data_IF_162477300792
#
_entry.id   IF_162477300792
#
_cell.length_a   1.000
_cell.length_b   1.000
_cell.length_c   1.000
_cell.angle_alpha   90.00
_cell.angle_beta   90.00
_cell.angle_gamma   90.00
#
_symmetry.space_group_name_H-M   'P 1'
#
loop_
_entity.id
_entity.type
_entity.pdbx_description
1 polymer ?
#
# COMPACT_ATOMS: atom_id res chain seq x y z
N UNK A 1 22.45 16.95 18.25
CA UNK A 1 22.48 15.06 17.74
C UNK A 1 21.09 15.33 16.91
N UNK A 2 21.28 15.05 15.56
CA UNK A 2 20.31 14.70 14.63
C UNK A 2 19.46 13.62 15.65
N UNK A 3 18.32 13.67 16.00
CA UNK A 3 17.14 12.51 16.67
C UNK A 3 16.97 11.09 15.55
N UNK A 4 17.06 10.65 15.24
CA UNK A 4 16.65 9.32 14.68
C UNK A 4 14.81 9.52 14.82
N UNK A 5 14.64 9.64 13.20
CA UNK A 5 12.84 9.56 12.98
C UNK A 5 11.99 8.59 13.27
N UNK A 6 12.68 7.33 13.16
CA UNK A 6 12.06 5.87 13.26
C UNK A 6 11.27 5.60 14.69
N UNK A 7 11.94 6.12 15.90
CA UNK A 7 11.33 5.70 17.46
C UNK A 7 9.53 6.99 16.91
N UNK A 8 9.93 7.52 16.16
CA UNK A 8 8.81 8.70 16.57
C UNK A 8 7.66 7.81 15.50
N UNK A 9 8.42 8.36 13.96
CA UNK A 9 7.33 7.27 12.98
C UNK A 9 6.60 6.30 13.56
N UNK A 10 7.26 5.41 14.37
CA UNK A 10 6.76 3.70 14.80
C UNK A 10 5.96 4.32 15.79
N UNK A 11 5.71 4.81 16.56
CA UNK A 11 4.20 5.28 17.45
C UNK A 11 3.39 5.91 16.62
N UNK A 12 3.66 7.23 15.53
CA UNK A 12 2.90 7.90 14.97
C UNK A 12 2.00 6.57 14.29
N UNK A 13 2.53 5.92 13.35
CA UNK A 13 2.15 4.68 12.69
C UNK A 13 1.42 3.76 13.01
N UNK A 14 1.47 3.31 14.14
CA UNK A 14 1.07 2.08 15.09
C UNK A 14 -0.45 2.96 15.54
N UNK A 15 -0.10 3.82 16.30
CA UNK A 15 -1.53 4.88 16.91
C UNK A 15 -2.46 4.57 15.82
N UNK A 16 -2.52 4.54 14.54
CA UNK A 16 -3.45 4.73 13.69
C UNK A 16 -3.64 3.14 12.55
N UNK A 17 -2.82 1.97 12.88
CA UNK A 17 -3.00 0.88 12.63
C UNK A 17 -4.43 0.23 12.51
N UNK A 18 -4.79 -0.49 11.61
CA UNK A 18 -6.11 -1.08 11.49
C UNK A 18 -5.85 -2.44 11.38
N UNK A 19 -6.77 -2.78 11.61
CA UNK A 19 -7.41 -4.35 12.00
C UNK A 19 -7.89 -4.94 10.85
N UNK A 20 -7.84 -6.14 9.64
CA UNK A 20 -8.37 -6.03 8.50
C UNK A 20 -9.47 -7.11 8.56
N UNK A 21 -9.34 -7.62 9.89
CA UNK A 21 -11.32 -8.38 10.09
C UNK A 21 -12.28 -7.70 10.69
N UNK A 22 -11.13 -6.47 11.61
CA UNK A 22 -12.34 -5.68 12.44
C UNK A 22 -12.77 -4.12 12.05
N UNK A 23 -12.60 -3.43 11.56
CA UNK A 23 -12.36 -2.16 10.49
C UNK A 23 -12.61 -2.17 9.18
N UNK A 24 -12.35 -3.20 8.34
CA UNK A 24 -13.26 -3.54 7.21
C UNK A 24 -14.34 -3.57 7.49
N UNK A 25 -15.66 -2.93 6.82
CA UNK A 25 -17.24 -3.70 7.32
C UNK A 25 -17.50 -4.83 6.45
N UNK A 26 -16.92 -5.90 6.13
CA UNK A 26 -16.95 -6.99 5.40
C UNK A 26 -18.91 -7.77 5.13
N UNK A 27 -19.44 -7.27 5.82
CA UNK A 27 -20.72 -7.44 6.41
C UNK A 27 -21.86 -6.31 5.35
N UNK A 28 -21.44 -5.37 4.75
CA UNK A 28 -22.25 -4.39 4.19
C UNK A 28 -21.76 -4.66 2.68
N UNK A 29 -21.18 -6.15 2.11
CA UNK A 29 -21.12 -6.01 0.83
C UNK A 29 -22.36 -5.84 0.05
N UNK A 30 -22.66 -5.72 -0.78
CA UNK A 30 -23.79 -5.95 -1.90
C UNK A 30 -23.17 -6.14 -3.32
N UNK A 31 -23.79 -7.19 -3.68
CA UNK A 31 -23.16 -7.85 -5.09
C UNK A 31 -24.10 -6.62 -6.22
N UNK A 32 -24.57 -6.67 -5.55
CA UNK A 32 -25.77 -5.63 -6.71
C UNK A 32 -24.72 -4.43 -7.12
N UNK A 33 -23.77 -4.16 -6.40
CA UNK A 33 -23.01 -2.67 -6.29
C UNK A 33 -22.00 -2.94 -7.11
N UNK A 34 -21.17 -4.09 -7.51
CA UNK A 34 -20.32 -4.85 -7.93
C UNK A 34 -20.15 -4.93 -9.49
N UNK A 35 -19.55 -3.98 -10.74
CA UNK A 35 -19.40 -4.68 -11.17
C UNK A 35 -17.95 -5.39 -11.88
N UNK A 36 -18.13 -6.06 -12.84
CA UNK A 36 -16.89 -7.37 -13.20
C UNK A 36 -16.04 -6.07 -13.90
N UNK A 37 -15.86 -5.06 -14.04
CA UNK A 37 -14.98 -4.25 -14.39
C UNK A 37 -14.89 -3.51 -13.11
N UNK A 38 -14.86 -3.06 -12.26
CA UNK A 38 -14.86 -2.54 -10.97
C UNK A 38 -14.03 -4.12 -10.44
N UNK A 39 -14.15 -4.81 -10.06
CA UNK A 39 -13.70 -5.90 -9.79
C UNK A 39 -12.33 -6.17 -10.45
N UNK A 40 -12.03 -6.53 -11.98
CA UNK A 40 -11.28 -6.26 -12.38
C UNK A 40 -10.34 -5.41 -12.16
N UNK A 41 -10.73 -3.90 -11.93
CA UNK A 41 -9.59 -2.77 -10.85
C UNK A 41 -8.77 -3.27 -10.03
N UNK A 42 -9.62 -3.72 -9.06
CA UNK A 42 -9.54 -3.99 -7.90
C UNK A 42 -8.10 -5.58 -7.99
N UNK A 43 -8.20 -6.07 -8.91
CA UNK A 43 -7.39 -6.97 -8.93
C UNK A 43 -6.29 -6.63 -9.27
N UNK A 44 -5.85 -5.72 -10.18
CA UNK A 44 -5.08 -4.55 -10.72
C UNK A 44 -4.07 -4.10 -9.32
N UNK A 45 -4.78 -3.57 -8.75
CA UNK A 45 -4.56 -2.76 -7.80
C UNK A 45 -3.68 -3.32 -6.83
N UNK A 46 -4.39 -4.49 -6.25
CA UNK A 46 -3.70 -5.28 -5.53
C UNK A 46 -2.28 -6.29 -6.23
N UNK A 47 -2.57 -6.38 -7.19
CA UNK A 47 -0.89 -6.89 -8.01
C UNK A 47 -0.24 -5.65 -7.91
N UNK A 48 -0.62 -4.28 -8.11
CA UNK A 48 0.26 -3.13 -8.09
C UNK A 48 0.75 -3.06 -6.43
N UNK A 49 -0.27 -2.83 -5.37
CA UNK A 49 0.35 -2.96 -4.34
C UNK A 49 1.38 -4.00 -4.14
N UNK A 50 1.53 -5.14 -4.87
CA UNK A 50 2.40 -6.36 -3.83
C UNK A 50 3.24 -5.77 -4.92
N UNK A 51 3.61 -5.21 -5.60
CA UNK A 51 4.88 -4.71 -6.50
C UNK A 51 5.91 -3.48 -5.22
N UNK A 52 5.02 -3.26 -3.79
CA UNK A 52 5.51 -2.75 -2.84
C UNK A 52 7.49 -3.28 -2.42
N UNK A 53 7.20 -4.87 -2.50
CA UNK A 53 8.27 -5.78 -2.37
C UNK A 53 9.54 -5.24 -2.91
N UNK A 54 9.42 -5.18 -4.60
CA UNK A 54 10.92 -4.68 -5.05
C UNK A 54 11.62 -3.31 -4.74
N UNK A 55 10.34 -2.64 -4.63
CA UNK A 55 10.67 -1.49 -3.44
C UNK A 55 11.64 -1.14 -2.12
N UNK A 56 11.03 -2.39 -1.65
CA UNK A 56 11.23 -2.25 -0.19
C UNK A 56 13.37 -3.40 -0.50
N UNK A 57 13.01 -3.94 -1.28
CA UNK A 57 14.52 -4.78 -1.62
C UNK A 57 15.76 -3.46 -1.97
N UNK A 58 15.41 -2.98 -2.88
CA UNK A 58 15.85 -1.75 -3.53
C UNK A 58 16.43 -0.54 -2.20
N UNK A 59 15.11 0.25 -1.24
CA UNK A 59 15.48 0.61 -0.35
C UNK A 59 16.06 0.30 0.75
N UNK A 60 16.39 -1.10 1.16
CA UNK A 60 17.26 -2.05 2.23
C UNK A 60 18.43 -2.45 1.31
N UNK A 61 19.19 -2.76 -0.02
CA UNK A 61 20.36 -2.49 -0.51
C UNK A 61 20.80 -1.37 -0.85
N UNK A 62 20.25 -0.11 -0.61
CA UNK A 62 20.74 1.32 -1.23
C UNK A 62 21.09 1.81 0.27
N UNK A 63 20.38 1.77 1.22
CA UNK A 63 20.30 2.42 1.99
C UNK A 63 21.17 1.43 3.27
N UNK A 64 22.05 0.79 3.17
CA UNK A 64 23.00 -0.19 4.40
C UNK A 64 23.07 0.84 5.41
N UNK A 65 24.00 2.10 4.87
CA UNK A 65 24.53 2.91 6.03
C UNK A 65 23.63 4.08 6.77
N UNK A 66 22.39 3.80 6.45
CA UNK A 66 21.33 4.56 7.22
C UNK A 66 20.69 3.55 8.10
N UNK A 67 20.82 2.96 9.13
CA UNK A 67 20.07 2.23 10.04
C UNK A 67 18.58 2.86 10.50
N UNK A 68 18.44 3.96 10.23
CA UNK A 68 16.87 4.74 11.12
C UNK A 68 15.96 4.91 9.81
N UNK A 69 16.53 5.36 8.46
CA UNK A 69 15.59 4.74 6.93
C UNK A 69 15.15 3.26 6.98
N UNK A 70 16.06 2.36 7.14
CA UNK A 70 16.22 1.33 7.19
C UNK A 70 15.38 0.28 7.72
N UNK A 71 15.31 0.89 9.36
CA UNK A 71 14.13 0.55 10.40
C UNK A 71 12.74 1.03 9.92
N UNK A 72 12.80 2.11 9.34
CA UNK A 72 11.22 2.35 8.84
C UNK A 72 10.85 1.58 7.70
N UNK A 73 11.21 1.05 7.03
CA UNK A 73 10.68 0.10 5.89
C UNK A 73 10.30 -0.79 6.61
N UNK A 74 10.36 -1.72 7.61
CA UNK A 74 10.06 -2.87 8.25
C UNK A 74 8.49 -2.75 8.33
N UNK A 75 8.27 -0.81 8.93
CA UNK A 75 6.66 -0.58 9.18
C UNK A 75 6.26 0.02 7.84
N UNK A 76 6.49 0.44 6.86
CA UNK A 76 5.88 0.94 5.92
C UNK A 76 6.08 -0.64 4.96
N UNK A 77 7.18 -1.48 4.61
CA UNK A 77 6.46 -2.77 4.23
C UNK A 77 5.26 -3.84 4.85
N UNK A 78 5.56 -3.90 6.53
CA UNK A 78 4.08 -4.27 6.70
C UNK A 78 2.89 -3.52 6.31
N UNK A 79 2.69 -2.46 5.93
CA UNK A 79 1.09 -1.57 6.13
C UNK A 79 1.08 -1.67 4.42
N UNK A 80 2.17 -1.58 3.47
CA UNK A 80 1.77 -1.94 1.96
C UNK A 80 1.55 -3.21 1.64
N UNK A 81 1.96 -4.16 2.32
CA UNK A 81 1.65 -5.42 2.27
C UNK A 81 0.22 -5.78 2.45
N UNK A 82 -0.08 -5.18 3.60
CA UNK A 82 -1.10 -5.24 4.13
C UNK A 82 -2.58 -4.79 2.76
N UNK A 83 -1.86 -3.47 2.09
CA UNK A 83 -3.06 -3.14 1.18
C UNK A 83 -3.08 -3.69 -0.14
N UNK A 84 -2.00 -4.51 -0.56
CA UNK A 84 -2.63 -6.07 -1.43
C UNK A 84 -3.27 -7.31 -0.93
N UNK A 85 -2.71 -7.27 0.02
CA UNK A 85 -4.07 -8.65 0.99
C UNK A 85 -5.46 -8.12 0.91
N UNK A 86 -5.62 -7.04 1.71
CA UNK A 86 -7.02 -6.33 1.80
C UNK A 86 -7.65 -6.29 0.56
N UNK A 87 -7.21 -6.26 -0.55
CA UNK A 87 -7.32 -6.29 -2.18
C UNK A 87 -8.05 -7.63 -2.48
N UNK A 88 -7.14 -8.38 -2.39
CA UNK A 88 -6.73 -9.89 -2.94
C UNK A 88 -7.95 -10.56 -1.49
N UNK A 89 -8.56 -10.51 -0.79
CA UNK A 89 -9.03 -11.05 0.56
C UNK A 89 -10.54 -10.60 0.38
N UNK A 90 -10.83 -8.96 0.19
CA UNK A 90 -12.12 -8.88 -1.21
C UNK A 90 -12.67 -9.56 -1.94
N UNK A 91 -11.55 -9.96 -3.20
CA UNK A 91 -12.27 -10.29 -4.14
C UNK A 91 -11.95 -11.98 -3.89
N UNK A 92 -11.25 -12.66 -2.89
CA UNK A 92 -11.19 -13.98 -2.55
C UNK A 92 -13.07 -13.89 -1.69
N UNK A 93 -13.35 -13.25 -0.63
CA UNK A 93 -15.06 -13.38 -0.44
C UNK A 93 -15.58 -13.41 -1.75
N UNK A 94 -15.72 -12.22 -2.51
CA UNK A 94 -16.84 -12.06 -3.44
C UNK A 94 -16.54 -11.57 -4.93
N UNK A 95 -15.38 -12.11 -5.73
CA UNK A 95 -15.39 -12.28 -6.90
C UNK A 95 -13.95 -13.20 -7.05
N UNK A 96 -14.03 -14.63 -6.40
CA UNK A 96 -12.74 -15.33 -6.38
C UNK A 96 -12.26 -15.71 -7.79
N UNK A 97 -12.86 -15.48 -8.70
CA UNK A 97 -12.37 -15.97 -10.12
C UNK A 97 -11.32 -14.97 -10.47
N UNK A 98 -11.74 -13.78 -9.92
CA UNK A 98 -10.60 -12.12 -9.83
C UNK A 98 -9.43 -11.76 -9.50
N UNK A 99 -8.85 -13.12 -8.31
CA UNK A 99 -7.86 -12.96 -7.14
C UNK A 99 -6.39 -13.04 -8.22
N UNK A 100 -5.66 -12.53 -7.90
CA UNK A 100 -4.15 -12.71 -8.52
C UNK A 100 -3.71 -13.94 -8.58
N UNK A 101 -3.41 -14.41 -9.38
CA UNK A 101 -2.58 -15.77 -9.10
C UNK A 101 -0.99 -15.53 -8.72
N UNK A 102 -0.66 -16.46 -8.73
CA UNK A 102 0.78 -16.04 -7.81
C UNK A 102 2.14 -16.33 -9.25
N UNK A 103 1.51 -16.25 -10.37
CA UNK A 103 2.64 -16.34 -11.57
C UNK A 103 2.02 -14.32 -11.92
N UNK A 104 0.86 -14.35 -11.22
CA UNK A 104 0.70 -12.68 -11.31
C UNK A 104 1.61 -12.08 -10.41
N UNK A 105 1.54 -12.36 -9.54
CA UNK A 105 2.46 -11.78 -8.27
C UNK A 105 3.91 -11.76 -8.34
N UNK A 106 4.59 -13.04 -8.98
CA UNK A 106 6.32 -12.70 -9.05
C UNK A 106 6.06 -11.65 -9.75
N UNK A 107 5.31 -11.85 -11.60
CA UNK A 107 6.07 -10.64 -12.59
C UNK A 107 6.16 -9.69 -12.12
N UNK A 108 5.62 -8.68 -10.75
CA UNK A 108 5.62 -7.77 -10.51
C UNK A 108 7.08 -7.79 -9.38
N UNK A 109 7.64 -8.54 -9.42
CA UNK A 109 9.16 -8.47 -8.70
C UNK A 109 10.01 -8.59 -9.29
N UNK A 110 10.30 -7.33 -9.99
CA UNK A 110 11.36 -6.47 -11.01
C UNK A 110 12.72 -6.14 -10.00
N UNK A 111 13.57 -5.71 -10.49
CA UNK A 111 14.98 -5.37 -9.94
C UNK A 111 14.66 -3.93 -10.55
N UNK A 112 15.40 -3.42 -9.33
CA UNK A 112 15.57 -1.42 -9.34
C UNK A 112 16.69 -1.67 -9.75
N UNK A 113 17.18 -0.75 -10.90
CA UNK A 113 18.80 -0.07 -10.91
C UNK A 113 19.25 0.37 -9.74
N UNK A 114 20.54 1.18 -10.14
CA UNK A 114 20.72 1.71 -8.47
C UNK A 114 20.66 2.71 -8.79
N UNK A 115 20.23 3.86 -8.15
CA UNK A 115 19.75 5.35 -8.12
C UNK A 115 20.32 6.11 -7.20
N UNK A 116 20.52 7.29 -7.18
CA UNK A 116 21.03 8.32 -6.03
C UNK A 116 19.84 8.28 -4.73
N UNK A 117 19.78 7.87 -3.79
CA UNK A 117 19.35 7.57 -2.71
C UNK A 117 18.42 8.78 -2.59
N UNK A 118 18.19 10.18 -2.83
CA UNK A 118 17.56 11.40 -2.52
C UNK A 118 16.59 11.32 -3.92
N UNK A 119 16.89 10.80 -4.84
CA UNK A 119 16.48 10.58 -6.17
C UNK A 119 14.89 10.20 -5.64
N UNK A 120 15.70 8.71 -5.64
CA UNK A 120 14.60 7.48 -5.12
C UNK A 120 13.87 8.02 -3.97
N UNK A 121 14.58 8.77 -2.90
CA UNK A 121 13.41 9.44 -2.14
C UNK A 121 12.54 10.09 -2.35
N UNK A 122 12.51 10.61 -3.00
CA UNK A 122 11.69 12.10 -3.82
C UNK A 122 11.07 11.67 -4.52
N UNK A 123 11.37 10.45 -5.38
CA UNK A 123 10.24 9.40 -6.26
C UNK A 123 8.77 8.98 -5.67
N UNK A 124 9.73 8.31 -4.26
CA UNK A 124 9.02 7.66 -4.06
C UNK A 124 7.47 8.81 -2.58
N UNK A 125 8.64 9.74 -2.67
CA UNK A 125 7.13 10.74 -2.28
C UNK A 125 5.90 11.27 -2.65
N UNK A 126 6.76 11.48 -3.96
CA UNK A 126 5.67 11.46 -5.17
C UNK A 126 4.97 10.61 -5.33
N UNK A 127 5.21 9.32 -5.44
CA UNK A 127 4.30 7.89 -5.31
C UNK A 127 3.29 7.87 -4.28
N UNK A 128 3.43 7.98 -3.23
CA UNK A 128 2.92 8.38 -1.74
C UNK A 128 1.74 9.65 -1.98
N UNK A 129 1.74 10.93 -2.36
CA UNK A 129 0.98 12.03 -3.56
C UNK A 129 -0.10 11.64 -3.89
N UNK A 130 0.73 10.45 -4.84
CA UNK A 130 -0.01 9.82 -6.13
C UNK A 130 -1.35 8.78 -5.71
N UNK A 131 -0.85 8.39 -4.76
CA UNK A 131 -1.25 7.19 -4.52
C UNK A 131 -2.60 7.48 -3.69
N UNK A 132 -2.42 8.33 -2.59
CA UNK A 132 -3.31 8.93 -2.13
C UNK A 132 -4.31 9.41 -2.46
N UNK A 133 -3.82 10.27 -4.17
CA UNK A 133 -4.95 10.82 -4.80
C UNK A 133 -5.79 9.47 -5.40
N UNK A 134 -4.81 8.98 -5.77
CA UNK A 134 -5.44 7.61 -6.73
C UNK A 134 -6.76 7.14 -6.16
N UNK A 135 -6.54 6.45 -4.62
CA UNK A 135 -7.15 5.60 -3.77
C UNK A 135 -8.49 6.66 -3.79
N UNK A 136 -8.38 8.00 -3.29
CA UNK A 136 -9.88 8.59 -3.06
C UNK A 136 -10.85 8.64 -4.54
N UNK A 137 -9.63 8.56 -5.72
CA UNK A 137 -10.56 8.90 -6.87
C UNK A 137 -11.11 7.23 -7.30
N UNK A 138 -10.39 6.19 -6.78
CA UNK A 138 -11.25 5.37 -6.70
C UNK A 138 -11.97 4.71 -5.95
N UNK A 139 -12.17 5.11 -4.71
CA UNK A 139 -13.45 5.12 -3.91
C UNK A 139 -14.31 5.74 -4.48
N UNK A 140 -14.16 6.65 -5.18
CA UNK A 140 -15.13 7.80 -5.39
C UNK A 140 -16.08 7.04 -7.10
N UNK A 141 -15.08 6.51 -7.66
CA UNK A 141 -15.51 5.76 -8.85
C UNK A 141 -16.15 4.10 -8.60
N UNK A 142 -15.87 3.49 -7.08
CA UNK A 142 -16.39 2.74 -6.66
C UNK A 142 -18.01 2.96 -6.08
N UNK A 143 -18.81 2.24 -6.34
CA UNK A 143 -19.99 1.97 -5.98
C UNK A 143 -20.60 1.27 -4.40
N UNK A 144 -19.54 -0.06 -4.87
CA UNK A 144 -19.75 -1.27 -3.61
C UNK A 144 -19.05 -0.49 -2.33
N UNK A 145 -20.02 -0.48 -0.79
CA UNK A 145 -19.58 0.02 -0.04
C UNK A 145 -18.35 -0.54 0.97
N UNK A 146 -18.08 -1.15 0.69
CA UNK A 146 -16.87 -2.10 1.20
C UNK A 146 -15.67 -1.96 0.64
N UNK A 147 -15.58 -1.94 -0.44
CA UNK A 147 -14.27 -1.38 -1.11
C UNK A 147 -14.11 -0.11 -1.30
N UNK A 148 -15.20 0.68 -1.35
CA UNK A 148 -14.99 2.28 -1.24
C UNK A 148 -14.17 2.30 0.22
N UNK A 149 -14.30 1.74 1.27
CA UNK A 149 -14.10 1.67 2.68
C UNK A 149 -12.48 0.94 2.74
N UNK A 150 -12.22 0.27 1.96
CA UNK A 150 -10.84 -0.36 1.49
C UNK A 150 -9.49 0.96 1.08
N UNK A 151 -10.40 1.40 -0.25
CA UNK A 151 -9.58 2.70 -0.72
C UNK A 151 -9.38 4.04 0.07
N UNK A 152 -10.33 4.07 1.05
CA UNK A 152 -10.43 5.32 1.67
C UNK A 152 -9.54 4.57 2.97
N UNK A 153 -9.13 3.58 3.36
CA UNK A 153 -7.98 2.92 4.02
C UNK A 153 -7.12 3.50 3.84
N UNK A 154 -6.51 2.73 2.50
CA UNK A 154 -5.31 2.53 2.00
C UNK A 154 -4.90 4.17 1.84
N UNK A 155 -5.85 5.28 1.20
CA UNK A 155 -5.39 5.85 0.86
C UNK A 155 -4.94 7.02 1.91
N UNK A 156 -5.75 6.70 3.78
CA UNK A 156 -4.82 7.61 4.73
C UNK A 156 -3.77 7.27 5.22
N UNK A 157 -3.32 5.72 4.34
CA UNK A 157 -1.75 5.22 5.27
C UNK A 157 -0.84 6.11 4.12
N UNK A 158 -0.83 5.69 2.64
CA UNK A 158 -0.51 6.81 1.24
C UNK A 158 -0.09 8.27 2.24
N UNK A 159 -1.01 8.74 2.48
CA UNK A 159 -0.81 10.58 2.92
C UNK A 159 0.63 10.46 4.31
N UNK A 160 0.10 9.33 5.30
CA UNK A 160 0.93 9.30 6.62
C UNK A 160 2.50 8.58 5.77
N UNK A 161 2.58 7.78 4.63
CA UNK A 161 3.72 7.20 4.19
C UNK A 161 4.62 8.25 3.48
N UNK A 162 4.13 9.10 2.69
CA UNK A 162 4.52 10.42 2.31
C UNK A 162 4.43 11.35 3.04
N UNK A 163 4.26 11.25 4.24
CA UNK A 163 4.86 12.74 5.04
C UNK A 163 5.54 11.78 5.86
N UNK A 164 6.19 10.55 5.83
CA UNK A 164 7.06 9.96 6.70
C UNK A 164 8.65 10.23 5.26
N UNK A 165 8.35 10.02 4.07
CA UNK A 165 9.35 10.19 3.34
C UNK A 165 9.24 11.95 3.37
N UNK A 166 8.74 12.65 2.94
CA UNK A 166 9.22 13.98 3.17
C UNK A 166 10.00 14.47 4.40
N UNK A 167 10.17 13.72 5.58
CA UNK A 167 10.86 14.16 6.62
C UNK A 167 12.30 13.46 6.58
N UNK A 168 12.38 12.45 6.10
CA UNK A 168 13.95 11.51 5.53
C UNK A 168 14.58 12.36 4.26
#
# INVERSE_FOLDING_TARGET
MNTMLYPELYRSLEAVRWDMEKDIPWDKFDASLLTDEQAKTIKMNAITEWSALPATEMFLRDNQHDSDFSAFMSVWFFEEQKHSLVLMEYLRRFKPEMVPTEEELHAVRFQFDPAPPLETLMLHFCGEIRLNHWYRCAADWHTEPVIKQIYETISRDEARHGGAYLRY
#
